data_IF_567797293492
#
_entry.id   IF_567797293492
#
_cell.length_a   1.000
_cell.length_b   1.000
_cell.length_c   1.000
_cell.angle_alpha   90.00
_cell.angle_beta   90.00
_cell.angle_gamma   90.00
#
_symmetry.space_group_name_H-M   'P 1'
#
loop_
_entity.id
_entity.type
_entity.pdbx_description
1 polymer ?
#
# COMPACT_ATOMS: atom_id res chain seq x y z
N UNK A 1 -10.15 21.77 -9.52
CA UNK A 1 -9.45 21.45 -7.89
C UNK A 1 -7.82 22.14 -7.92
N UNK A 2 -6.94 21.80 -8.90
CA UNK A 2 -5.83 22.63 -8.88
C UNK A 2 -5.78 23.86 -9.21
N UNK A 3 -6.38 24.36 -10.37
CA UNK A 3 -6.41 25.49 -11.24
C UNK A 3 -7.18 26.66 -10.17
N UNK A 4 -7.42 26.64 -9.31
CA UNK A 4 -8.07 28.12 -8.75
C UNK A 4 -6.94 28.05 -7.02
N UNK A 5 -5.84 28.96 -7.20
CA UNK A 5 -4.88 28.88 -6.23
C UNK A 5 -5.56 29.20 -4.80
N UNK A 6 -6.65 30.36 -4.78
CA UNK A 6 -7.25 30.30 -3.37
C UNK A 6 -8.12 29.52 -2.88
N UNK A 7 -8.21 28.34 -4.00
CA UNK A 7 -9.01 26.90 -3.05
C UNK A 7 -8.59 25.62 -3.24
N UNK A 8 -6.83 25.60 -3.45
CA UNK A 8 -6.27 24.47 -3.27
C UNK A 8 -6.26 24.20 -2.33
N UNK A 9 -6.48 22.23 -2.45
CA UNK A 9 -6.10 21.62 -0.88
C UNK A 9 -4.85 21.25 -0.65
N UNK A 10 -4.47 21.85 0.52
CA UNK A 10 -3.23 21.91 0.97
C UNK A 10 -2.66 20.21 0.77
N UNK A 11 -3.22 19.17 0.72
CA UNK A 11 -3.37 17.72 0.72
C UNK A 11 -4.34 17.26 0.01
N UNK A 12 -4.08 16.29 -1.23
CA UNK A 12 -4.50 15.20 -2.17
C UNK A 12 -4.29 13.98 -2.16
N UNK A 13 -4.95 13.15 -0.98
CA UNK A 13 -4.86 11.96 -1.07
C UNK A 13 -5.18 10.94 -2.10
N UNK A 14 -4.72 10.31 -2.55
CA UNK A 14 -4.78 9.08 -4.00
C UNK A 14 -4.98 7.29 -3.32
N UNK A 15 -5.65 6.78 -3.83
CA UNK A 15 -5.56 5.52 -3.71
C UNK A 15 -6.78 4.61 -5.05
N UNK A 16 -6.94 3.26 -4.47
CA UNK A 16 -7.45 2.75 -5.05
C UNK A 16 -7.27 1.99 -6.87
N UNK A 17 -6.78 2.82 -7.28
CA UNK A 17 -6.09 2.61 -8.66
C UNK A 17 -4.77 3.38 -9.03
N UNK A 18 -4.05 3.12 -9.72
CA UNK A 18 -2.66 3.25 -9.92
C UNK A 18 -2.39 4.43 -10.69
N UNK A 19 -1.86 5.74 -9.85
CA UNK A 19 -1.52 6.95 -10.42
C UNK A 19 -0.73 7.17 -11.54
N UNK A 20 -1.40 8.12 -12.22
CA UNK A 20 -0.33 8.09 -13.58
C UNK A 20 0.49 9.06 -13.80
N UNK A 21 1.52 8.96 -14.11
CA UNK A 21 2.60 9.58 -14.03
C UNK A 21 2.23 11.24 -14.39
N UNK A 22 1.45 11.96 -15.91
CA UNK A 22 1.08 12.68 -15.72
C UNK A 22 0.13 13.38 -14.50
N UNK A 23 -0.37 12.71 -14.07
CA UNK A 23 -1.15 13.30 -12.65
C UNK A 23 -0.28 13.53 -11.49
N UNK A 24 0.36 12.77 -10.98
CA UNK A 24 1.60 13.08 -10.19
C UNK A 24 2.52 14.35 -10.61
N UNK A 25 3.27 14.34 -11.64
CA UNK A 25 3.85 15.44 -12.16
C UNK A 25 3.13 16.72 -11.65
N UNK A 26 1.73 16.82 -12.03
CA UNK A 26 0.47 18.04 -11.84
C UNK A 26 0.52 18.34 -10.58
N UNK A 27 0.10 17.63 -9.80
CA UNK A 27 0.73 17.34 -7.80
C UNK A 27 1.82 18.29 -7.90
N UNK A 28 2.44 17.39 -7.93
CA UNK A 28 4.34 17.88 -7.74
C UNK A 28 4.63 19.06 -8.20
N UNK A 29 3.83 19.72 -9.05
CA UNK A 29 4.49 21.14 -9.85
C UNK A 29 3.13 21.81 -8.87
N UNK A 30 2.11 21.86 -8.47
CA UNK A 30 1.41 22.45 -8.01
C UNK A 30 1.72 22.92 -6.29
N UNK A 31 2.27 24.43 -6.47
CA UNK A 31 2.32 25.00 -5.54
C UNK A 31 1.44 24.98 -4.18
N UNK A 32 1.67 25.04 -3.04
CA UNK A 32 1.08 24.91 -1.76
C UNK A 32 -0.03 23.39 -1.79
N UNK A 33 0.63 22.73 -2.80
CA UNK A 33 -0.29 21.51 -2.76
C UNK A 33 0.47 20.21 -2.73
N UNK A 34 0.05 19.19 -2.08
CA UNK A 34 1.24 17.92 -1.58
C UNK A 34 -0.23 17.15 -1.96
N UNK A 35 0.58 15.71 -2.96
CA UNK A 35 -0.54 14.20 -3.73
C UNK A 35 0.40 13.63 -2.63
N UNK A 36 -0.30 12.65 -2.35
CA UNK A 36 0.07 11.49 -1.69
C UNK A 36 -0.19 10.17 -2.19
N UNK A 37 0.09 9.39 -2.50
CA UNK A 37 -0.45 8.37 -3.60
C UNK A 37 -0.25 7.11 -2.08
N UNK A 38 -1.27 6.52 -1.85
CA UNK A 38 -1.55 5.23 -0.66
C UNK A 38 -2.16 3.92 -1.90
N UNK A 39 -1.64 3.25 -0.93
CA UNK A 39 -2.17 1.67 -1.01
C UNK A 39 -2.43 0.69 -0.11
N UNK A 40 -3.21 0.24 -0.56
CA UNK A 40 -3.99 -0.89 0.89
C UNK A 40 -4.87 -1.41 0.54
N UNK A 41 -5.21 -2.82 0.28
CA UNK A 41 -6.51 -3.53 0.86
C UNK A 41 -7.25 -3.54 1.83
N UNK A 42 -9.04 -3.59 2.07
CA UNK A 42 -9.61 -3.74 2.91
C UNK A 42 -9.36 -4.42 4.08
N UNK A 43 -8.66 -5.70 3.32
CA UNK A 43 -7.95 -6.84 4.72
C UNK A 43 -6.80 -6.45 5.46
N UNK A 44 -6.70 -4.81 4.90
CA UNK A 44 -5.14 -4.38 5.97
C UNK A 44 -6.01 -3.36 6.76
N UNK A 45 -7.21 -2.91 6.48
CA UNK A 45 -7.41 -1.78 7.17
C UNK A 45 -7.81 -0.16 6.14
N UNK A 46 -7.60 -0.02 5.16
CA UNK A 46 -7.61 0.68 4.27
C UNK A 46 -6.18 0.98 3.21
N UNK A 47 -5.35 1.27 4.33
CA UNK A 47 -4.02 1.84 3.52
C UNK A 47 -2.82 0.81 4.14
N UNK A 48 -2.08 0.29 3.48
CA UNK A 48 -0.87 -0.36 4.13
C UNK A 48 0.76 0.39 3.59
N UNK A 49 0.94 1.03 2.27
CA UNK A 49 1.86 1.84 1.59
C UNK A 49 1.58 3.47 1.38
N UNK A 50 2.51 4.17 1.29
CA UNK A 50 2.26 5.44 0.97
C UNK A 50 3.72 6.11 0.85
N UNK A 51 3.45 7.26 -0.35
CA UNK A 51 4.39 8.12 -0.30
C UNK A 51 3.96 9.86 -0.67
N UNK A 52 4.60 10.68 -0.27
CA UNK A 52 4.21 11.83 -0.75
C UNK A 52 5.31 12.60 -2.34
N UNK A 53 4.59 13.50 -2.91
CA UNK A 53 4.84 13.99 -4.03
C UNK A 53 6.78 14.75 -3.88
N UNK A 54 6.72 14.85 -2.56
CA UNK A 54 7.38 15.91 -1.54
C UNK A 54 8.73 14.48 -1.44
N UNK A 55 8.50 13.35 -1.49
CA UNK A 55 9.15 12.47 -0.72
C UNK A 55 9.71 11.87 -2.43
N UNK A 56 9.05 10.98 -3.53
CA UNK A 56 9.19 10.18 -4.54
C UNK A 56 8.73 11.62 -6.07
N UNK A 57 9.59 11.66 -6.85
CA UNK A 57 9.24 12.12 -8.12
C UNK A 57 8.17 10.89 -9.01
N UNK A 58 8.11 9.54 -8.64
CA UNK A 58 7.97 8.84 -9.46
C UNK A 58 6.27 8.43 -8.37
N UNK A 59 5.29 8.10 -9.52
CA UNK A 59 4.32 7.37 -8.86
C UNK A 59 3.88 6.17 -8.69
N UNK A 60 4.83 5.94 -7.43
CA UNK A 60 5.13 4.65 -7.10
C UNK A 60 4.12 4.49 -5.79
N UNK A 61 3.61 3.26 -5.04
CA UNK A 61 2.71 2.83 -3.90
C UNK A 61 3.64 3.58 -3.07
N UNK A 62 4.71 3.06 -2.60
CA UNK A 62 5.69 4.12 -1.58
C UNK A 62 6.32 2.96 -0.43
N UNK A 63 6.14 3.40 0.37
CA UNK A 63 7.01 2.68 2.04
C UNK A 63 5.50 2.70 3.01
N UNK A 64 5.90 1.31 4.02
CA UNK A 64 4.96 0.43 4.41
C UNK A 64 5.04 1.63 5.59
N UNK A 65 3.68 1.99 6.17
CA UNK A 65 3.45 2.61 7.16
C UNK A 65 3.34 2.38 8.51
N UNK A 66 3.42 2.85 9.40
CA UNK A 66 3.78 2.31 10.72
C UNK A 66 3.13 1.36 11.21
N UNK A 67 4.18 0.53 11.76
CA UNK A 67 3.52 -1.25 12.50
C UNK A 67 3.05 -1.90 10.96
N UNK A 68 3.46 -1.73 9.57
CA UNK A 68 3.45 -2.40 9.09
C UNK A 68 4.55 -2.98 8.29
N UNK A 69 4.57 -4.46 8.28
CA UNK A 69 5.41 -5.34 7.47
C UNK A 69 5.32 -5.39 6.08
N UNK A 70 5.63 -5.35 4.87
CA UNK A 70 5.19 -5.67 3.67
C UNK A 70 6.42 -6.81 2.79
N UNK A 71 6.20 -7.64 1.63
CA UNK A 71 7.30 -8.28 1.54
C UNK A 71 6.89 -8.57 0.19
N UNK A 72 7.74 -8.99 -0.81
CA UNK A 72 7.70 -9.12 -1.90
C UNK A 72 8.24 -10.67 -1.78
N UNK A 73 7.43 -11.67 -2.40
CA UNK A 73 7.41 -13.36 -2.33
C UNK A 73 7.88 -13.92 -3.66
N UNK A 74 8.44 -14.90 -3.86
CA UNK A 74 8.02 -15.87 -4.67
C UNK A 74 6.48 -17.08 -4.63
N UNK A 75 6.32 -18.08 -5.43
CA UNK A 75 5.58 -18.80 -5.07
C UNK A 75 5.79 -20.12 -3.57
N UNK A 76 7.41 -20.15 -3.53
CA UNK A 76 7.25 -20.51 -1.99
C UNK A 76 7.95 -19.95 -1.16
N UNK A 77 7.50 -18.60 -0.80
CA UNK A 77 7.25 -17.86 -0.12
C UNK A 77 8.56 -17.43 0.78
N UNK A 78 9.11 -17.02 -0.51
CA UNK A 78 10.99 -16.59 -0.35
C UNK A 78 10.58 -15.39 -0.70
N UNK A 79 11.54 -14.66 -0.04
CA UNK A 79 11.99 -13.14 -0.58
C UNK A 79 12.83 -13.18 -1.69
N UNK A 80 12.46 -11.64 -2.67
CA UNK A 80 12.51 -11.72 -4.09
C UNK A 80 13.93 -10.46 -3.69
N UNK A 81 14.70 -10.22 -4.65
CA UNK A 81 15.47 -9.22 -4.86
C UNK A 81 15.27 -8.14 -4.91
N UNK A 82 15.62 -7.51 -4.82
CA UNK A 82 15.51 -5.88 -5.46
C UNK A 82 14.88 -5.65 -7.03
N UNK A 83 14.01 -5.52 -7.29
CA UNK A 83 13.53 -4.77 -8.96
C UNK A 83 13.11 -6.40 -9.44
N UNK A 84 13.17 -7.70 -8.46
CA UNK A 84 12.33 -8.82 -9.26
C UNK A 84 10.53 -8.73 -8.91
N UNK A 85 10.26 -9.08 -9.73
CA UNK A 85 8.80 -8.92 -9.77
C UNK A 85 8.27 -10.10 -9.13
N UNK A 86 7.15 -10.04 -8.08
CA UNK A 86 6.68 -11.21 -6.94
C UNK A 86 5.22 -10.58 -6.49
N UNK A 87 4.82 -11.87 -5.79
CA UNK A 87 3.19 -11.22 -5.21
C UNK A 87 3.92 -10.31 -3.95
N UNK A 88 2.70 -9.73 -3.36
CA UNK A 88 2.92 -8.92 -2.56
C UNK A 88 2.20 -9.30 -0.96
N UNK A 89 3.03 -9.27 0.21
CA UNK A 89 2.24 -9.92 1.01
C UNK A 89 2.24 -8.94 2.04
N UNK A 90 1.29 -8.54 2.74
CA UNK A 90 0.91 -7.53 3.77
C UNK A 90 0.75 -8.20 5.43
N UNK A 91 2.06 -7.50 6.37
CA UNK A 91 1.58 -8.37 8.03
C UNK A 91 2.08 -6.90 8.90
N UNK A 92 1.37 -6.99 10.16
CA UNK A 92 1.52 -6.55 11.30
C UNK A 92 -0.23 -6.25 11.87
N UNK A 93 -0.75 -5.31 12.56
CA UNK A 93 -1.56 -5.05 13.69
C UNK A 93 -2.63 -4.49 12.61
N UNK A 94 -2.17 -3.80 11.59
CA UNK A 94 -3.64 -3.58 10.70
C UNK A 94 -4.32 -4.41 9.71
N UNK A 95 -3.71 -6.15 9.79
CA UNK A 95 -4.52 -7.23 9.06
C UNK A 95 -5.85 -7.25 10.14
N UNK A 96 -7.44 -7.63 8.85
CA UNK A 96 -8.10 -7.97 9.42
C UNK A 96 -8.27 -9.34 10.33
N UNK A 97 -10.04 -9.67 10.56
CA UNK A 97 -9.92 -10.90 11.34
C UNK A 97 -9.76 -12.11 10.53
N UNK A 98 -10.63 -11.88 9.65
CA UNK A 98 -10.83 -12.33 7.84
C UNK A 98 -12.31 -12.15 7.57
N UNK A 99 -12.44 -12.86 6.79
CA UNK A 99 -13.67 -12.71 6.16
C UNK A 99 -15.01 -13.68 6.97
N UNK A 100 -16.20 -13.11 6.91
CA UNK A 100 -17.08 -12.95 7.61
C UNK A 100 -17.94 -14.37 7.08
N UNK A 101 -17.95 -15.82 8.26
CA UNK A 101 -18.86 -16.84 8.09
C UNK A 101 -17.36 -17.44 6.54
N UNK A 102 -16.49 -17.14 6.32
CA UNK A 102 -15.99 -17.91 4.87
C UNK A 102 -14.31 -18.46 5.40
N UNK A 103 -14.14 -19.20 6.63
CA UNK A 103 -13.12 -19.69 7.11
C UNK A 103 -12.41 -20.23 5.86
N UNK A 104 -12.34 -20.93 4.93
CA UNK A 104 -11.80 -21.35 3.76
C UNK A 104 -11.26 -20.41 3.33
N UNK A 105 -11.68 -19.25 2.89
CA UNK A 105 -11.32 -18.17 2.01
C UNK A 105 -10.49 -17.26 3.15
N UNK A 106 -10.51 -17.50 3.82
CA UNK A 106 -9.56 -16.62 5.37
C UNK A 106 -8.83 -17.36 5.47
N UNK A 107 -8.34 -18.64 5.49
CA UNK A 107 -7.12 -19.36 5.27
C UNK A 107 -6.26 -19.11 4.14
N UNK A 108 -7.09 -18.83 3.29
CA UNK A 108 -6.37 -19.08 2.10
C UNK A 108 -5.49 -17.79 1.71
N UNK A 109 -6.20 -16.38 1.89
CA UNK A 109 -5.54 -15.30 2.17
C UNK A 109 -5.31 -15.09 3.26
N UNK A 110 -5.03 -15.32 5.03
CA UNK A 110 -4.19 -14.50 5.75
C UNK A 110 -4.03 -15.76 6.18
N UNK A 111 -2.48 -16.19 5.58
CA UNK A 111 -1.62 -17.16 5.33
C UNK A 111 -1.23 -17.15 6.88
N UNK A 112 -0.06 -17.97 7.55
CA UNK A 112 1.16 -17.81 8.28
C UNK A 112 2.16 -16.93 8.11
N UNK A 113 2.28 -16.07 9.18
CA UNK A 113 3.60 -15.00 8.22
C UNK A 113 5.09 -15.87 9.08
N UNK A 114 5.92 -16.29 7.90
CA UNK A 114 7.36 -17.29 8.45
C UNK A 114 8.07 -16.15 8.77
N UNK A 115 8.06 -14.93 8.88
CA UNK A 115 9.10 -13.53 9.04
C UNK A 115 8.61 -12.99 9.95
N UNK A 116 7.28 -13.10 11.32
CA UNK A 116 7.25 -12.56 12.10
C UNK A 116 7.26 -13.12 13.39
N UNK A 117 6.28 -13.12 14.43
CA UNK A 117 6.65 -13.59 16.07
C UNK A 117 5.55 -14.51 15.72
N UNK A 118 5.70 -15.62 16.59
CA UNK A 118 4.90 -17.03 16.60
C UNK A 118 3.25 -16.56 16.61
N UNK A 119 2.58 -17.47 15.25
CA UNK A 119 0.86 -16.91 15.43
C UNK A 119 0.69 -15.83 14.75
N UNK A 120 1.74 -15.15 14.18
CA UNK A 120 1.36 -13.89 13.54
C UNK A 120 0.86 -14.36 12.40
N UNK A 121 0.34 -13.59 11.10
CA UNK A 121 -0.23 -13.80 10.20
C UNK A 121 0.06 -12.66 8.90
N UNK A 122 -0.02 -12.62 7.90
CA UNK A 122 0.12 -12.21 6.54
C UNK A 122 -0.90 -12.29 5.42
N UNK A 123 -1.28 -11.12 5.19
CA UNK A 123 -2.68 -11.44 3.98
C UNK A 123 -2.04 -11.17 2.35
N UNK A 124 -2.38 -12.04 1.28
CA UNK A 124 -1.84 -12.26 0.01
C UNK A 124 -2.32 -11.22 -0.56
N UNK A 125 -1.87 -10.19 -1.48
CA UNK A 125 -2.56 -9.38 -1.93
C UNK A 125 -3.65 -9.88 -3.46
N UNK A 126 -2.79 -10.77 -3.36
CA UNK A 126 -3.13 -11.35 -5.01
C UNK A 126 -2.09 -10.93 -5.95
#
# INVERSE_FOLDING_TARGET
LLDNPGQRPPLVLLGGEAVTPALWQRLAATEGTVGYNLYGPTEYTINTLGVGTFECLDPVVGVAIDNTEVYVLDPWLRPLPDGAPGELYVAGIGIARGYLGQSAQTAHRFVACPFGAPGERMYRTG
#
